data_IF_852278359550
#
_entry.id   IF_852278359550
#
_cell.length_a   1.000
_cell.length_b   1.000
_cell.length_c   1.000
_cell.angle_alpha   90.00
_cell.angle_beta   90.00
_cell.angle_gamma   90.00
#
_symmetry.space_group_name_H-M   'P 1'
#
loop_
_entity.id
_entity.type
_entity.pdbx_description
1 polymer ?
#
# COMPACT_ATOMS: atom_id res chain seq x y z
N UNK A 1 25.60 -20.40 12.25
CA UNK A 1 26.51 -20.02 11.06
C UNK A 1 25.99 -19.63 9.57
N UNK A 2 26.04 -18.44 9.21
CA UNK A 2 25.43 -17.84 7.83
C UNK A 2 26.48 -18.11 7.56
N UNK A 3 26.58 -18.75 6.03
CA UNK A 3 27.49 -19.24 4.91
C UNK A 3 27.22 -18.52 3.63
N UNK A 4 27.70 -17.27 4.08
CA UNK A 4 28.07 -16.03 2.80
C UNK A 4 28.44 -17.13 1.84
N UNK A 5 28.02 -17.48 1.00
CA UNK A 5 28.74 -17.89 -0.12
C UNK A 5 29.27 -16.94 -1.77
N UNK A 6 30.18 -16.78 -1.26
CA UNK A 6 31.08 -15.42 -2.38
C UNK A 6 31.07 -16.52 -3.40
N UNK A 7 30.38 -16.54 -4.45
CA UNK A 7 30.58 -16.80 -5.98
C UNK A 7 31.17 -15.51 -6.68
N UNK A 8 32.51 -15.95 -6.99
CA UNK A 8 33.57 -14.61 -7.90
C UNK A 8 32.28 -13.60 -8.89
N UNK A 9 31.10 -13.95 -9.26
CA UNK A 9 30.44 -13.10 -10.07
C UNK A 9 28.79 -13.08 -9.77
N UNK A 10 28.58 -12.82 -8.76
CA UNK A 10 27.35 -12.56 -7.71
C UNK A 10 27.63 -10.96 -7.61
N UNK A 11 26.90 -9.99 -8.43
CA UNK A 11 27.06 -8.61 -8.19
C UNK A 11 25.83 -8.33 -7.01
N UNK A 12 25.28 -9.60 -6.59
CA UNK A 12 24.33 -8.99 -4.98
C UNK A 12 24.97 -9.27 -4.09
N UNK A 13 24.84 -7.85 -3.31
CA UNK A 13 25.17 -8.29 -2.08
C UNK A 13 23.91 -8.43 -0.64
N UNK A 14 23.60 -9.29 0.46
CA UNK A 14 22.52 -9.43 0.66
C UNK A 14 22.85 -9.71 2.18
N UNK A 15 22.36 -8.64 2.92
CA UNK A 15 22.55 -9.09 4.37
C UNK A 15 21.03 -9.63 5.07
N UNK A 16 20.32 -10.82 5.30
CA UNK A 16 19.04 -11.14 5.03
C UNK A 16 18.57 -10.52 7.04
N UNK A 17 17.11 -10.32 6.85
CA UNK A 17 16.87 -10.42 8.33
C UNK A 17 17.40 -11.52 9.36
N UNK A 18 18.04 -10.80 10.41
CA UNK A 18 18.26 -12.26 11.43
C UNK A 18 17.06 -12.89 12.40
N UNK A 19 17.04 -13.86 12.41
CA UNK A 19 15.87 -14.59 13.27
C UNK A 19 15.98 -13.66 14.52
N UNK A 20 14.66 -13.48 15.03
CA UNK A 20 14.35 -12.61 16.06
C UNK A 20 15.41 -13.09 17.94
N UNK A 21 15.84 -14.14 17.52
CA UNK A 21 16.56 -14.49 18.84
C UNK A 21 18.09 -12.92 18.48
N UNK A 22 17.69 -12.74 17.58
CA UNK A 22 19.39 -11.64 17.74
C UNK A 22 18.65 -9.90 18.93
N UNK A 23 17.48 -10.28 19.36
CA UNK A 23 17.90 -9.52 20.56
C UNK A 23 19.21 -9.23 21.82
N UNK A 24 19.59 -9.95 21.60
CA UNK A 24 21.01 -9.96 22.52
C UNK A 24 22.00 -9.33 21.98
N UNK A 25 22.78 -8.70 22.63
CA UNK A 25 23.42 -8.04 22.47
C UNK A 25 25.08 -8.62 21.20
N UNK A 26 25.57 -9.67 22.23
CA UNK A 26 26.12 -10.53 21.26
C UNK A 26 25.91 -11.40 20.36
N UNK A 27 24.68 -10.89 19.91
CA UNK A 27 24.42 -11.81 18.10
C UNK A 27 24.09 -10.22 17.47
N UNK A 28 24.08 -8.99 18.37
CA UNK A 28 24.24 -7.56 17.30
C UNK A 28 25.87 -7.74 17.08
N UNK A 29 26.73 -7.74 18.16
CA UNK A 29 28.21 -7.67 17.58
C UNK A 29 28.10 -8.47 16.78
N UNK A 30 28.05 -9.75 16.70
CA UNK A 30 28.53 -10.66 15.34
C UNK A 30 27.82 -10.23 14.35
N UNK A 31 27.22 -9.76 14.01
CA UNK A 31 26.31 -9.45 12.54
C UNK A 31 27.03 -7.98 11.99
N UNK A 32 27.47 -7.30 13.12
CA UNK A 32 28.52 -5.79 12.65
C UNK A 32 29.52 -6.68 12.23
N UNK A 33 29.98 -7.28 12.99
CA UNK A 33 31.54 -7.94 12.66
C UNK A 33 31.51 -8.60 11.35
N UNK A 34 30.86 -9.20 11.17
CA UNK A 34 30.49 -10.24 9.81
C UNK A 34 30.13 -8.90 8.78
N UNK A 35 29.33 -8.36 9.01
CA UNK A 35 28.83 -6.84 7.92
C UNK A 35 30.24 -5.97 7.29
N UNK A 36 31.41 -5.88 8.27
CA UNK A 36 32.24 -5.04 8.43
C UNK A 36 32.95 -5.56 7.51
N UNK A 37 33.64 -7.38 7.54
CA UNK A 37 34.58 -8.01 7.26
C UNK A 37 33.78 -8.26 5.61
N UNK A 38 32.27 -8.49 5.26
CA UNK A 38 31.80 -8.65 4.13
C UNK A 38 32.20 -6.97 2.77
N UNK A 39 32.18 -6.43 4.17
CA UNK A 39 32.03 -5.02 3.34
C UNK A 39 33.77 -3.99 3.10
N UNK A 40 34.65 -4.75 3.79
CA UNK A 40 36.26 -4.64 3.63
C UNK A 40 36.29 -5.51 2.68
N UNK A 41 36.13 -7.15 1.90
CA UNK A 41 36.39 -7.59 1.54
C UNK A 41 35.89 -7.15 0.00
N UNK A 42 35.04 -6.42 -0.25
CA UNK A 42 34.24 -5.91 -1.25
C UNK A 42 34.81 -4.88 -1.91
N UNK A 43 35.01 -3.82 -0.85
CA UNK A 43 35.93 -2.94 -1.01
C UNK A 43 36.99 -3.18 -1.89
N UNK A 44 38.31 -4.39 -1.00
CA UNK A 44 39.48 -4.88 -2.53
C UNK A 44 39.11 -5.31 -3.43
N UNK A 45 38.02 -5.93 -3.61
CA UNK A 45 37.97 -6.65 -4.74
C UNK A 45 37.46 -5.73 -6.19
N UNK A 46 37.44 -4.81 -6.21
CA UNK A 46 36.85 -3.72 -7.54
C UNK A 46 35.62 -4.38 -8.24
N UNK A 47 35.10 -5.32 -7.54
CA UNK A 47 33.97 -5.91 -8.18
C UNK A 47 32.58 -4.81 -8.17
N UNK A 48 32.03 -4.70 -9.66
CA UNK A 48 30.79 -3.68 -9.82
C UNK A 48 29.73 -4.40 -8.82
N UNK A 49 28.94 -3.93 -7.52
CA UNK A 49 27.87 -4.73 -7.11
C UNK A 49 26.85 -3.82 -7.87
N UNK A 50 25.90 -4.94 -8.56
CA UNK A 50 24.87 -4.87 -8.78
C UNK A 50 23.41 -4.64 -7.66
N UNK A 51 23.20 -5.28 -6.99
CA UNK A 51 22.03 -4.68 -6.13
C UNK A 51 22.54 -4.95 -4.28
N UNK A 52 22.20 -4.42 -3.49
CA UNK A 52 22.57 -4.15 -2.17
C UNK A 52 21.04 -4.42 -1.52
N UNK A 53 21.32 -4.68 -0.48
CA UNK A 53 19.57 -5.18 0.10
C UNK A 53 20.31 -5.39 1.67
N UNK A 54 20.06 -4.61 2.99
CA UNK A 54 20.74 -4.51 3.92
C UNK A 54 19.16 -4.35 4.93
N UNK A 55 18.78 -5.91 5.71
CA UNK A 55 17.84 -5.77 6.56
C UNK A 55 18.66 -5.54 7.90
N UNK A 56 18.65 -4.22 8.60
CA UNK A 56 19.21 -4.19 9.97
C UNK A 56 18.19 -4.65 10.95
N UNK A 57 18.71 -5.65 11.91
CA UNK A 57 18.18 -5.49 13.17
C UNK A 57 17.70 -4.75 13.87
N UNK A 58 16.81 -4.35 14.67
CA UNK A 58 16.53 -3.44 15.71
C UNK A 58 17.38 -3.02 16.37
N UNK A 59 18.01 -1.87 16.35
CA UNK A 59 19.45 -1.25 17.44
C UNK A 59 20.65 -1.55 16.92
N UNK A 60 20.87 -1.79 15.78
CA UNK A 60 22.01 -1.60 14.38
C UNK A 60 22.49 0.20 15.27
N UNK A 61 24.08 0.46 15.03
CA UNK A 61 24.21 2.03 15.95
C UNK A 61 23.95 2.50 14.14
N UNK A 62 23.44 3.66 14.08
CA UNK A 62 23.64 4.40 12.98
C UNK A 62 24.92 4.60 12.19
N UNK A 63 25.90 4.71 12.87
CA UNK A 63 27.39 5.16 12.38
C UNK A 63 27.90 3.86 11.42
N UNK A 64 27.14 2.56 11.85
CA UNK A 64 27.81 1.59 11.25
C UNK A 64 27.04 1.46 9.59
N UNK A 65 25.69 1.65 10.19
CA UNK A 65 24.86 1.70 8.51
C UNK A 65 25.17 3.19 7.61
N UNK A 66 25.80 4.07 8.39
CA UNK A 66 26.36 4.56 7.46
C UNK A 66 27.02 4.90 5.96
N UNK A 67 28.15 4.40 7.62
CA UNK A 67 29.77 3.77 6.89
C UNK A 67 29.55 2.66 5.79
N UNK A 68 28.70 1.50 6.01
CA UNK A 68 28.22 0.76 4.89
C UNK A 68 27.67 1.48 3.89
N UNK A 69 26.54 1.90 3.72
CA UNK A 69 25.71 2.27 3.03
C UNK A 69 26.54 3.51 1.98
N UNK A 70 27.51 4.28 2.58
CA UNK A 70 28.36 4.93 1.77
C UNK A 70 29.34 4.16 1.10
N UNK A 71 29.78 2.95 1.68
CA UNK A 71 30.81 2.83 0.69
C UNK A 71 30.20 1.48 -0.36
N UNK A 72 28.86 1.23 -0.41
CA UNK A 72 28.18 0.53 -1.13
C UNK A 72 27.65 1.51 -2.53
N UNK A 73 27.48 2.62 -2.00
CA UNK A 73 26.77 3.45 -2.98
C UNK A 73 27.77 3.68 -4.07
N UNK A 74 29.40 4.08 -3.48
CA UNK A 74 30.36 4.07 -4.14
C UNK A 74 30.70 3.10 -5.33
N UNK A 75 29.85 2.06 -5.07
CA UNK A 75 30.02 0.98 -6.51
C UNK A 75 29.48 0.74 -8.02
N UNK A 76 28.60 1.97 -7.45
CA UNK A 76 27.30 2.19 -8.59
C UNK A 76 26.24 1.15 -8.59
N UNK A 77 26.06 1.28 -7.73
CA UNK A 77 24.54 -0.10 -7.78
C UNK A 77 23.40 0.56 -8.09
N UNK A 78 22.89 -0.76 -8.56
CA UNK A 78 21.69 0.03 -9.39
C UNK A 78 20.12 -0.34 -8.28
N UNK A 79 20.58 -1.31 -7.68
CA UNK A 79 19.40 -1.77 -6.64
C UNK A 79 19.53 -1.71 -5.56
N UNK A 80 18.94 -0.80 -4.48
CA UNK A 80 19.62 -0.19 -3.43
C UNK A 80 18.03 -0.51 -2.39
N UNK A 81 18.19 -1.05 -1.26
CA UNK A 81 17.09 -1.75 -0.43
C UNK A 81 18.12 -1.57 1.14
N UNK A 82 17.18 -0.44 1.34
CA UNK A 82 17.45 -0.48 3.27
C UNK A 82 16.12 -0.71 4.05
N UNK A 83 16.08 -1.96 4.91
CA UNK A 83 14.74 -2.38 5.70
C UNK A 83 15.00 -1.90 6.88
N UNK A 84 14.29 -1.64 7.67
CA UNK A 84 13.75 -1.31 9.28
C UNK A 84 15.23 -0.78 9.67
N UNK A 85 15.66 0.22 8.88
CA UNK A 85 16.82 0.84 10.03
C UNK A 85 16.82 2.07 10.30
N UNK A 86 16.91 2.42 11.75
CA UNK A 86 17.10 3.48 12.20
C UNK A 86 17.42 4.71 11.90
N UNK A 87 17.47 5.53 10.76
CA UNK A 87 18.71 6.46 10.52
C UNK A 87 18.41 7.95 10.76
N UNK A 88 19.29 8.81 11.41
CA UNK A 88 19.00 10.07 11.39
C UNK A 88 18.91 11.27 10.10
N UNK A 89 19.66 10.62 9.09
CA UNK A 89 19.98 10.63 7.74
C UNK A 89 20.62 10.45 7.06
N UNK A 90 19.74 9.93 5.82
CA UNK A 90 20.89 9.57 4.48
C UNK A 90 20.95 10.25 3.62
N UNK A 91 22.44 10.55 3.48
CA UNK A 91 22.96 11.30 2.39
C UNK A 91 23.12 10.70 1.08
N UNK A 92 22.27 10.82 0.28
CA UNK A 92 23.30 10.30 -1.63
C UNK A 92 23.73 10.76 -2.61
N UNK A 93 25.07 10.54 -2.50
CA UNK A 93 26.21 11.49 -3.35
C UNK A 93 25.19 12.18 -4.52
N UNK A 94 25.83 12.79 -5.67
CA UNK A 94 25.63 12.63 -6.66
C UNK A 94 25.98 11.60 -7.68
N UNK A 95 26.92 10.74 -7.42
CA UNK A 95 27.71 9.69 -8.27
C UNK A 95 26.36 8.48 -7.97
N UNK A 96 25.74 8.17 -6.88
CA UNK A 96 25.24 7.04 -6.31
C UNK A 96 23.80 7.18 -7.16
N UNK A 97 23.33 8.45 -7.04
CA UNK A 97 22.10 8.88 -8.01
C UNK A 97 22.23 8.70 -9.24
N UNK A 98 23.21 8.85 -9.82
CA UNK A 98 23.05 8.64 -11.43
C UNK A 98 22.90 6.81 -12.01
N UNK A 99 23.22 6.21 -10.97
CA UNK A 99 22.84 4.77 -11.18
C UNK A 99 21.86 4.01 -10.72
N UNK A 100 21.31 4.59 -9.64
CA UNK A 100 20.44 3.73 -9.02
C UNK A 100 18.83 3.67 -9.79
N UNK A 101 18.45 2.77 -9.85
CA UNK A 101 17.45 1.79 -10.94
C UNK A 101 15.89 2.40 -10.27
N UNK A 102 16.46 1.02 -8.86
CA UNK A 102 15.07 0.66 -7.80
C UNK A 102 15.63 1.37 -6.58
N UNK A 103 15.26 2.06 -5.69
CA UNK A 103 15.64 2.73 -4.30
C UNK A 103 14.42 2.24 -3.64
N UNK A 104 14.55 1.63 -2.39
CA UNK A 104 14.13 1.19 -0.98
C UNK A 104 14.51 1.40 0.14
N UNK A 105 13.48 2.85 0.98
CA UNK A 105 13.96 2.75 1.77
C UNK A 105 12.95 2.18 2.91
N UNK A 106 13.03 1.69 4.20
CA UNK A 106 12.12 0.88 5.13
C UNK A 106 12.50 1.60 6.80
N UNK A 107 11.94 2.90 6.90
CA UNK A 107 12.56 3.16 8.22
C UNK A 107 12.18 4.58 9.13
N UNK A 108 12.71 4.53 10.16
CA UNK A 108 12.51 5.85 10.77
C UNK A 108 13.80 6.87 10.22
N UNK A 109 13.64 7.95 8.91
CA UNK A 109 15.14 8.14 8.45
C UNK A 109 14.06 9.56 7.74
N UNK A 110 15.36 10.62 8.33
CA UNK A 110 14.86 12.11 8.00
C UNK A 110 15.73 12.51 6.30
N UNK A 111 15.21 12.67 5.45
CA UNK A 111 15.44 13.07 4.04
C UNK A 111 15.60 14.31 4.24
N UNK A 112 17.57 14.97 3.81
CA UNK A 112 17.15 16.08 4.00
C UNK A 112 16.74 16.73 2.74
N UNK A 113 16.76 18.03 2.94
CA UNK A 113 16.55 19.13 1.53
C UNK A 113 17.49 18.99 0.63
N UNK A 114 16.99 18.32 -0.21
CA UNK A 114 18.16 17.84 -1.70
C UNK A 114 18.81 19.30 -2.31
N UNK A 115 20.05 18.97 -2.52
CA UNK A 115 20.57 20.09 -3.61
C UNK A 115 20.24 20.18 -5.11
N UNK A 116 19.87 22.04 -5.31
CA UNK A 116 19.34 21.44 -6.57
C UNK A 116 19.65 21.02 -7.79
N UNK A 117 20.74 20.29 -7.39
CA UNK A 117 21.77 20.05 -8.82
C UNK A 117 21.16 18.14 -8.05
N UNK A 118 20.20 17.83 -7.50
CA UNK A 118 20.15 16.45 -7.18
C UNK A 118 19.84 15.77 -8.17
N UNK A 119 20.20 14.66 -8.86
CA UNK A 119 18.60 14.01 -10.06
C UNK A 119 19.56 12.76 -10.31
N UNK A 120 17.84 11.52 -10.20
CA UNK A 120 18.12 10.37 -10.17
C UNK A 120 17.91 9.72 -11.34
N UNK A 121 18.54 10.41 -12.87
CA UNK A 121 18.11 9.86 -14.35
C UNK A 121 17.60 8.77 -14.86
N UNK A 122 18.15 7.53 -14.24
CA UNK A 122 18.08 5.78 -13.98
C UNK A 122 17.06 5.89 -13.34
N UNK A 123 16.30 6.26 -12.17
CA UNK A 123 15.43 5.69 -11.15
C UNK A 123 13.98 5.74 -11.72
N UNK A 124 13.95 4.22 -11.33
CA UNK A 124 12.31 3.69 -12.37
C UNK A 124 11.38 3.26 -10.81
N UNK A 125 12.04 2.41 -9.91
CA UNK A 125 10.99 2.17 -8.37
C UNK A 125 11.64 3.44 -7.69
N UNK A 126 10.92 3.65 -7.10
CA UNK A 126 11.23 4.62 -5.42
C UNK A 126 9.80 4.39 -4.34
N UNK A 127 10.60 3.29 -3.39
CA UNK A 127 9.44 3.09 -2.31
C UNK A 127 10.08 3.66 -1.33
N UNK A 128 9.41 4.76 0.10
CA UNK A 128 9.78 5.16 0.72
C UNK A 128 8.73 4.89 1.97
N UNK A 129 9.02 4.53 3.08
CA UNK A 129 8.49 3.76 4.68
C UNK A 129 8.95 4.40 5.59
N UNK A 130 8.00 5.04 6.40
CA UNK A 130 9.09 6.03 7.43
C UNK A 130 9.33 7.26 7.45
N UNK A 131 9.47 7.89 6.44
CA UNK A 131 10.17 8.95 5.66
C UNK A 131 10.01 10.17 6.93
N UNK A 132 10.86 10.86 7.24
CA UNK A 132 10.17 12.37 7.53
C UNK A 132 10.74 13.29 6.31
N UNK A 133 10.08 14.42 5.70
CA UNK A 133 11.21 15.17 4.78
C UNK A 133 11.32 16.32 6.23
N UNK A 134 12.33 16.85 5.69
CA UNK A 134 12.74 18.29 6.62
C UNK A 134 12.29 19.46 6.35
N UNK A 135 11.46 19.59 5.47
CA UNK A 135 10.95 20.86 4.79
C UNK A 135 9.95 20.88 3.60
N UNK A 136 9.35 21.92 3.51
CA UNK A 136 7.98 21.84 2.43
C UNK A 136 8.54 21.58 1.04
N UNK A 137 8.24 21.14 0.04
CA UNK A 137 8.57 20.91 -1.20
C UNK A 137 9.64 20.24 -1.28
N UNK A 138 10.56 19.38 -0.21
CA UNK A 138 11.45 18.18 -0.52
C UNK A 138 10.91 17.65 -1.30
N UNK A 139 9.54 16.95 -0.96
CA UNK A 139 8.95 15.62 -1.55
C UNK A 139 9.01 16.15 -3.36
N UNK A 140 8.20 16.86 -3.62
CA UNK A 140 8.28 17.36 -4.62
C UNK A 140 9.33 17.41 -5.44
N UNK A 141 10.29 18.16 -4.70
CA UNK A 141 11.92 18.07 -5.57
C UNK A 141 12.59 16.77 -5.59
N UNK A 142 11.97 15.90 -4.48
CA UNK A 142 12.38 14.44 -5.08
C UNK A 142 11.57 13.68 -6.15
N UNK A 143 11.03 13.81 -6.49
CA UNK A 143 9.89 13.79 -7.22
C UNK A 143 10.34 14.06 -8.56
N UNK A 144 10.67 15.13 -8.67
CA UNK A 144 10.91 16.09 -9.93
C UNK A 144 12.34 15.82 -10.46
N UNK A 145 13.21 15.04 -9.17
CA UNK A 145 14.75 14.59 -10.15
C UNK A 145 14.50 13.32 -10.21
N UNK A 146 13.27 12.47 -10.51
CA UNK A 146 13.49 11.33 -11.18
C UNK A 146 12.49 11.25 -12.29
N UNK A 147 12.91 11.77 -13.21
CA UNK A 147 12.47 11.76 -15.00
C UNK A 147 12.23 10.62 -15.10
N UNK A 148 12.68 9.59 -14.91
CA UNK A 148 11.99 8.17 -15.41
C UNK A 148 11.11 7.01 -14.70
N UNK A 149 10.82 7.98 -13.21
CA UNK A 149 10.17 7.08 -12.21
C UNK A 149 8.75 6.05 -12.66
N UNK A 150 8.65 5.10 -12.66
CA UNK A 150 7.47 4.60 -13.01
C UNK A 150 6.78 3.67 -12.05
N UNK A 151 7.11 3.75 -10.92
CA UNK A 151 6.48 3.20 -9.51
C UNK A 151 6.77 4.17 -8.75
N UNK A 152 6.12 4.72 -7.87
CA UNK A 152 6.11 4.97 -6.65
C UNK A 152 5.07 4.39 -5.37
N UNK A 153 5.67 4.31 -4.64
CA UNK A 153 5.26 4.06 -2.98
C UNK A 153 5.79 4.50 -1.97
N UNK A 154 4.68 5.11 -1.13
CA UNK A 154 5.00 5.84 -0.10
C UNK A 154 4.25 5.15 0.94
N UNK A 155 4.61 4.70 2.19
CA UNK A 155 4.58 4.56 3.65
C UNK A 155 4.71 5.13 4.64
N UNK A 156 3.57 5.72 5.44
CA UNK A 156 3.44 5.71 6.91
C UNK A 156 4.64 7.27 6.92
N UNK A 157 4.42 8.31 5.97
CA UNK A 157 5.20 9.32 5.95
C UNK A 157 4.96 10.34 7.00
N UNK A 158 5.74 10.96 7.93
CA UNK A 158 4.87 12.08 8.78
C UNK A 158 4.61 12.91 7.86
N UNK A 159 3.55 13.31 7.85
CA UNK A 159 2.89 14.62 7.08
C UNK A 159 2.44 15.93 7.30
N UNK A 160 3.02 16.05 8.53
CA UNK A 160 2.81 17.68 9.18
C UNK A 160 3.38 18.69 8.41
N UNK A 161 4.24 18.68 7.20
CA UNK A 161 4.22 19.18 6.44
C UNK A 161 3.79 19.06 4.99
N UNK A 162 3.34 18.14 4.51
CA UNK A 162 2.72 17.39 3.60
C UNK A 162 1.40 18.29 2.85
N UNK A 163 0.57 18.18 4.01
CA UNK A 163 -0.60 18.96 4.13
C UNK A 163 -1.37 20.36 3.64
N UNK A 164 -0.34 20.86 3.04
CA UNK A 164 -0.34 22.43 2.57
C UNK A 164 -0.94 22.45 1.03
N UNK A 165 -0.44 21.70 0.36
CA UNK A 165 -1.25 22.11 -1.22
C UNK A 165 0.06 21.61 -2.28
N UNK A 166 -0.45 20.34 -2.42
CA UNK A 166 0.99 19.72 -3.16
C UNK A 166 0.15 19.20 -4.20
N UNK A 167 0.90 19.39 -5.62
CA UNK A 167 0.91 19.05 -6.56
C UNK A 167 1.73 17.73 -6.92
N UNK A 168 1.37 16.51 -7.02
CA UNK A 168 2.21 15.40 -7.56
C UNK A 168 2.05 15.07 -9.22
N UNK A 169 3.08 15.83 -9.69
CA UNK A 169 3.38 15.71 -11.15
C UNK A 169 4.83 15.01 -11.75
N UNK A 170 4.37 13.97 -11.99
CA UNK A 170 5.31 12.78 -12.48
C UNK A 170 4.27 11.93 -13.82
N UNK A 171 5.29 12.49 -14.90
CA UNK A 171 4.11 12.02 -16.36
C UNK A 171 4.57 10.52 -16.38
N UNK A 172 5.70 9.76 -16.14
CA UNK A 172 6.00 8.64 -16.41
C UNK A 172 5.61 7.79 -15.60
N UNK A 173 5.08 8.04 -14.23
CA UNK A 173 4.34 6.97 -13.43
C UNK A 173 3.45 6.47 -14.23
N UNK A 174 3.32 4.95 -13.47
CA UNK A 174 2.47 4.36 -14.47
C UNK A 174 1.53 3.13 -12.63
N UNK A 175 2.41 3.32 -11.49
CA UNK A 175 2.16 2.83 -10.36
C UNK A 175 2.30 3.69 -9.65
N UNK A 176 1.27 3.80 -8.37
CA UNK A 176 1.06 4.96 -7.50
C UNK A 176 0.39 4.22 -5.88
N UNK A 177 1.42 4.06 -5.07
CA UNK A 177 1.01 3.81 -3.62
C UNK A 177 1.18 4.65 -2.72
N UNK A 178 -0.09 5.26 -1.98
CA UNK A 178 0.17 6.35 -1.32
C UNK A 178 -0.79 5.33 0.12
N UNK A 179 0.03 5.18 1.11
CA UNK A 179 -0.73 4.69 2.56
C UNK A 179 0.26 5.32 3.79
N UNK A 180 -1.08 6.36 4.15
CA UNK A 180 -0.56 7.57 4.92
C UNK A 180 -1.13 6.12 6.78
N UNK A 181 -0.75 6.81 7.64
CA UNK A 181 -1.11 6.59 8.99
C UNK A 181 -1.91 7.15 9.45
N UNK A 182 -3.05 6.82 9.85
CA UNK A 182 -4.02 7.77 10.08
C UNK A 182 -3.95 8.53 11.52
N UNK A 183 -3.24 9.41 11.10
CA UNK A 183 -3.56 10.64 12.19
C UNK A 183 -4.67 11.64 12.41
N UNK A 184 -4.73 11.76 13.52
CA UNK A 184 -6.26 11.94 14.31
C UNK A 184 -6.32 13.54 14.42
N UNK A 185 -5.46 14.12 13.62
CA UNK A 185 -5.57 15.70 13.90
C UNK A 185 -4.50 16.76 13.17
N UNK A 186 -5.34 16.21 11.50
CA UNK A 186 -4.29 17.54 10.61
C UNK A 186 -5.64 18.30 10.42
N UNK A 187 -5.17 19.14 9.83
CA UNK A 187 -6.47 20.72 9.05
C UNK A 187 -6.27 19.80 7.63
N UNK A 188 -7.34 19.42 7.12
CA UNK A 188 -7.02 18.81 5.70
C UNK A 188 -6.68 19.67 4.62
N UNK A 189 -5.54 19.38 3.76
CA UNK A 189 -5.56 20.43 2.67
C UNK A 189 -5.88 20.20 1.36
N UNK A 190 -5.01 20.57 0.58
CA UNK A 190 -5.80 20.18 -1.19
C UNK A 190 -4.21 19.37 -1.74
N UNK A 191 -4.85 18.57 -2.50
CA UNK A 191 -4.31 17.87 -3.10
C UNK A 191 -4.47 17.53 -4.48
N UNK A 192 -3.08 17.46 -5.62
CA UNK A 192 -3.53 17.46 -6.86
C UNK A 192 -2.31 16.20 -7.87
N UNK A 193 -3.11 16.07 -8.44
CA UNK A 193 -2.66 14.65 -9.01
C UNK A 193 -2.11 15.17 -10.60
N UNK A 194 -1.45 15.30 -10.93
CA UNK A 194 -0.76 15.32 -12.60
C UNK A 194 -0.09 14.19 -13.25
N UNK A 195 -0.64 13.25 -13.29
CA UNK A 195 -0.04 11.77 -13.44
C UNK A 195 -0.61 10.89 -14.56
N UNK A 196 -0.79 11.85 -16.31
CA UNK A 196 -1.33 11.17 -16.95
C UNK A 196 -1.74 10.27 -17.85
N UNK A 197 -0.42 9.09 -17.61
CA UNK A 197 -0.11 7.50 -17.53
C UNK A 197 -0.41 6.62 -16.23
N UNK A 198 -0.52 7.18 -15.26
CA UNK A 198 -1.15 6.26 -14.13
C UNK A 198 -2.07 5.40 -14.48
N UNK A 199 -1.74 3.87 -14.54
CA UNK A 199 -2.43 2.76 -14.64
C UNK A 199 -3.53 2.08 -13.07
N UNK A 200 -2.29 2.38 -12.53
CA UNK A 200 -2.76 1.44 -11.23
C UNK A 200 -2.80 2.66 -9.97
N UNK A 201 -3.56 2.90 -8.85
CA UNK A 201 -3.53 3.91 -8.11
C UNK A 201 -3.71 2.62 -6.71
N UNK A 202 -2.96 2.77 -5.35
CA UNK A 202 -3.28 2.03 -3.95
C UNK A 202 -3.24 3.48 -3.51
N UNK A 203 -4.90 3.97 -2.45
CA UNK A 203 -4.75 5.08 -1.96
C UNK A 203 -4.95 4.54 -1.15
N UNK A 204 -4.65 5.22 0.85
CA UNK A 204 -5.36 4.54 1.71
C UNK A 204 -4.62 6.11 2.22
N UNK A 205 -5.71 7.35 2.86
CA UNK A 205 -5.72 8.66 3.11
C UNK A 205 -6.81 8.99 3.84
N UNK A 206 -6.89 10.16 4.71
CA UNK A 206 -8.09 10.78 4.37
C UNK A 206 -8.45 11.48 3.07
N UNK A 207 -9.79 11.56 3.34
CA UNK A 207 -9.80 12.74 1.90
C UNK A 207 -10.10 14.09 2.45
N UNK A 208 -9.09 14.87 0.73
CA UNK A 208 -8.49 16.23 1.36
C UNK A 208 -10.02 16.82 1.38
N UNK A 209 -9.71 18.30 1.60
CA UNK A 209 -11.06 18.99 0.98
C UNK A 209 -11.12 19.20 -0.14
N UNK A 210 -10.20 19.63 -0.74
CA UNK A 210 -9.65 19.47 -2.22
C UNK A 210 -8.99 19.13 -3.02
N UNK A 211 -9.60 18.63 -4.15
CA UNK A 211 -8.12 17.95 -5.89
C UNK A 211 -8.55 19.25 -6.82
N UNK A 212 -7.64 19.97 -6.47
CA UNK A 212 -7.93 21.26 -7.56
C UNK A 212 -7.11 20.77 -8.94
N UNK A 213 -6.15 19.72 -9.04
CA UNK A 213 -5.68 19.64 -10.17
C UNK A 213 -5.91 17.75 -10.25
N UNK A 214 -6.58 17.42 -11.19
CA UNK A 214 -6.91 15.40 -11.10
C UNK A 214 -6.76 15.57 -12.50
N UNK A 215 -5.20 14.35 -13.14
CA UNK A 215 -5.59 14.10 -14.48
C UNK A 215 -4.83 12.64 -14.09
N UNK A 216 -5.64 11.86 -14.30
CA UNK A 216 -4.97 9.99 -14.27
C UNK A 216 -6.38 9.67 -15.53
N UNK A 217 -5.85 10.14 -16.72
CA UNK A 217 -6.51 9.85 -17.59
C UNK A 217 -6.52 8.09 -17.87
N UNK A 218 -5.16 7.70 -17.88
CA UNK A 218 -4.76 6.50 -17.83
C UNK A 218 -5.51 5.46 -17.10
N UNK A 219 -5.93 5.84 -15.69
CA UNK A 219 -6.20 4.85 -14.46
C UNK A 219 -7.63 3.97 -14.86
N UNK A 220 -7.16 2.62 -14.55
CA UNK A 220 -7.92 1.29 -14.91
C UNK A 220 -7.99 1.08 -13.90
N UNK A 221 -7.29 0.72 -12.81
CA UNK A 221 -7.71 0.08 -11.65
C UNK A 221 -7.23 0.95 -10.40
N UNK A 222 -8.26 0.67 -9.50
CA UNK A 222 -8.02 1.87 -8.13
C UNK A 222 -8.33 1.31 -6.96
N UNK A 223 -7.20 0.79 -6.26
CA UNK A 223 -7.26 0.39 -4.64
C UNK A 223 -7.72 1.13 -3.76
N UNK A 224 -8.56 1.82 -3.28
CA UNK A 224 -9.06 2.73 -2.00
C UNK A 224 -9.10 2.25 -1.01
N UNK A 225 -8.66 2.67 0.17
CA UNK A 225 -8.93 2.79 1.38
C UNK A 225 -9.26 4.02 2.04
N UNK A 226 -10.56 4.55 2.07
CA UNK A 226 -10.39 6.53 2.08
C UNK A 226 -11.03 6.40 4.11
N UNK A 227 -10.76 7.34 4.35
CA UNK A 227 -11.41 7.73 5.66
C UNK A 227 -12.31 8.84 4.76
N UNK A 228 -13.76 8.76 4.64
CA UNK A 228 -14.53 9.56 4.31
C UNK A 228 -15.03 10.54 5.50
N UNK A 229 -14.97 11.71 6.00
CA UNK A 229 -15.96 12.61 6.61
C UNK A 229 -16.93 12.81 5.84
N UNK A 230 -18.48 13.09 6.57
CA UNK A 230 -19.32 13.55 5.98
C UNK A 230 -19.64 14.93 5.13
N UNK A 231 -18.48 15.94 5.28
CA UNK A 231 -18.19 16.86 5.00
C UNK A 231 -17.57 16.99 3.59
N UNK A 232 -16.69 16.35 2.99
CA UNK A 232 -15.32 16.00 1.90
C UNK A 232 -16.38 14.82 1.61
N UNK A 233 -17.40 14.39 0.65
CA UNK A 233 -17.70 13.60 0.24
C UNK A 233 -18.04 14.13 -1.27
N UNK A 234 -18.02 15.12 -1.43
CA UNK A 234 -18.22 16.14 -2.87
C UNK A 234 -17.10 16.13 -3.49
N UNK A 235 -15.81 16.24 -2.41
CA UNK A 235 -14.66 16.37 -2.72
C UNK A 235 -13.84 15.27 -3.64
N UNK A 236 -14.79 13.83 -3.57
CA UNK A 236 -13.64 13.12 -4.06
C UNK A 236 -13.82 13.24 -5.76
N UNK A 237 -12.80 12.98 -6.68
CA UNK A 237 -13.68 13.59 -7.98
C UNK A 237 -14.21 12.05 -8.97
N UNK A 238 -14.22 12.53 -9.76
CA UNK A 238 -14.54 11.40 -10.44
C UNK A 238 -13.93 10.85 -11.80
N UNK A 239 -13.41 9.36 -11.98
CA UNK A 239 -12.88 8.45 -12.29
C UNK A 239 -13.43 7.67 -13.60
N UNK A 240 -13.54 8.40 -14.91
CA UNK A 240 -14.04 7.60 -15.66
C UNK A 240 -13.82 6.50 -16.22
N UNK A 241 -12.46 6.31 -16.21
CA UNK A 241 -11.59 5.39 -17.00
C UNK A 241 -11.39 4.18 -16.07
N UNK A 242 -11.77 4.05 -14.85
CA UNK A 242 -11.67 3.30 -13.94
C UNK A 242 -12.55 1.82 -14.26
N UNK A 243 -11.88 0.43 -14.76
CA UNK A 243 -12.95 -0.50 -14.54
C UNK A 243 -12.89 -1.47 -13.43
N UNK A 244 -11.79 -1.35 -12.89
CA UNK A 244 -11.39 -2.14 -11.59
C UNK A 244 -11.42 -1.34 -9.97
N UNK A 245 -12.07 -1.80 -9.13
CA UNK A 245 -12.24 -0.86 -7.94
C UNK A 245 -11.82 -1.91 -7.42
N UNK A 246 -11.14 -1.74 -6.10
CA UNK A 246 -11.06 -2.53 -4.63
C UNK A 246 -11.52 -1.34 -4.12
N UNK A 247 -12.28 -1.41 -2.39
CA UNK A 247 -12.47 -0.84 -1.85
C UNK A 247 -11.86 -2.02 -0.54
N UNK A 248 -11.06 -1.02 0.31
CA UNK A 248 -10.99 -2.14 2.00
C UNK A 248 -11.84 -1.07 2.85
N UNK A 249 -12.58 -2.02 3.35
CA UNK A 249 -13.47 -2.00 4.94
C UNK A 249 -12.70 -2.15 5.87
N UNK A 250 -12.21 -1.16 6.79
CA UNK A 250 -11.59 -1.84 8.10
C UNK A 250 -12.34 -0.97 8.90
N UNK A 251 -12.82 -2.02 9.53
CA UNK A 251 -13.58 -1.03 11.44
C UNK A 251 -13.05 -0.82 12.47
N UNK A 252 -11.58 -0.96 12.05
CA UNK A 252 -11.02 -1.08 13.57
C UNK A 252 -11.10 0.39 14.20
N UNK A 253 -10.26 0.82 14.79
CA UNK A 253 -10.18 1.41 16.16
C UNK A 253 -10.89 2.99 15.55
N UNK A 254 -11.64 3.14 14.90
CA UNK A 254 -12.09 4.67 14.14
C UNK A 254 -13.56 4.50 12.90
N UNK A 255 -14.35 5.03 13.70
CA UNK A 255 -15.94 4.89 13.27
C UNK A 255 -15.86 6.14 11.88
N UNK A 256 -14.70 6.43 11.29
CA UNK A 256 -14.63 7.35 10.03
C UNK A 256 -14.07 6.52 8.90
N UNK A 257 -13.82 5.39 9.13
CA UNK A 257 -13.75 4.75 7.78
C UNK A 257 -14.54 4.45 6.81
N UNK A 258 -14.26 4.14 5.61
CA UNK A 258 -15.49 3.85 4.84
C UNK A 258 -16.25 2.64 5.08
N UNK A 259 -17.58 2.74 5.57
CA UNK A 259 -18.58 2.52 5.17
C UNK A 259 -19.39 1.77 4.04
N UNK A 260 -20.09 1.20 4.28
CA UNK A 260 -20.95 0.20 3.31
C UNK A 260 -22.24 1.57 2.76
N UNK A 261 -22.26 2.20 3.72
CA UNK A 261 -23.89 2.82 3.82
C UNK A 261 -22.75 4.08 2.46
N UNK A 262 -21.74 4.52 2.66
CA UNK A 262 -20.89 5.48 1.70
C UNK A 262 -20.75 4.77 0.55
N UNK A 263 -20.83 3.71 0.06
CA UNK A 263 -20.28 2.76 -1.48
C UNK A 263 -21.35 3.46 -2.42
N UNK A 264 -22.61 3.64 -2.20
CA UNK A 264 -23.23 3.88 -3.52
C UNK A 264 -22.82 5.93 -3.78
N UNK A 265 -22.15 6.46 -2.97
CA UNK A 265 -21.97 7.82 -2.66
C UNK A 265 -20.43 7.38 -3.81
N UNK A 266 -19.66 6.31 -3.48
CA UNK A 266 -18.11 6.04 -4.02
C UNK A 266 -18.61 5.38 -5.71
N UNK A 267 -19.41 4.80 -5.81
CA UNK A 267 -19.72 4.20 -6.67
C UNK A 267 -19.91 5.06 -7.96
N UNK A 268 -20.98 6.49 -7.58
CA UNK A 268 -20.72 7.31 -8.30
C UNK A 268 -19.54 8.29 -8.78
N UNK A 269 -18.72 8.07 -8.60
CA UNK A 269 -17.51 8.60 -8.74
C UNK A 269 -16.51 7.86 -9.89
N UNK A 270 -17.57 6.41 -9.94
CA UNK A 270 -16.66 5.41 -11.06
C UNK A 270 -17.76 5.00 -11.68
N UNK A 271 -18.54 5.81 -12.86
CA UNK A 271 -19.27 5.43 -13.65
C UNK A 271 -19.15 4.24 -13.92
N UNK A 272 -17.95 3.93 -14.55
CA UNK A 272 -17.25 2.71 -15.63
C UNK A 272 -16.85 1.39 -15.20
N UNK A 273 -16.90 1.06 -13.33
CA UNK A 273 -16.20 0.41 -12.50
C UNK A 273 -17.01 -1.48 -13.67
N UNK A 274 -16.36 -2.06 -13.86
CA UNK A 274 -16.88 -3.66 -13.98
C UNK A 274 -16.69 -4.80 -12.97
N UNK A 275 -15.37 -4.45 -12.63
CA UNK A 275 -15.00 -5.17 -11.51
C UNK A 275 -14.67 -4.35 -9.95
N UNK A 276 -15.81 -4.93 -8.84
CA UNK A 276 -15.78 -4.21 -7.20
C UNK A 276 -15.11 -5.05 -6.79
N UNK A 277 -14.51 -5.29 -5.95
CA UNK A 277 -13.37 -5.99 -4.92
C UNK A 277 -13.65 -5.39 -3.40
N UNK A 278 -14.26 -6.23 -2.43
CA UNK A 278 -14.31 -5.25 -1.17
C UNK A 278 -13.80 -6.47 -0.13
N UNK A 279 -12.71 -5.88 0.12
CA UNK A 279 -11.82 -6.64 0.90
C UNK A 279 -11.67 -5.97 2.43
N UNK A 280 -12.14 -7.02 3.50
CA UNK A 280 -12.47 -6.74 4.85
C UNK A 280 -14.09 -6.85 5.14
N UNK A 281 -14.39 -6.73 6.66
CA UNK A 281 -15.64 -7.36 6.88
C UNK A 281 -16.96 -6.62 5.75
N UNK A 282 -17.98 -6.92 5.85
CA UNK A 282 -19.13 -6.65 5.29
C UNK A 282 -19.88 -5.62 6.64
N UNK A 283 -19.97 -5.78 7.91
CA UNK A 283 -20.96 -5.12 8.60
C UNK A 283 -19.31 -5.16 10.12
N UNK A 284 -19.59 -3.88 10.31
CA UNK A 284 -18.12 -3.94 11.59
C UNK A 284 -19.00 -3.53 12.93
N UNK A 285 -19.98 -3.67 13.16
CA UNK A 285 -21.04 -3.34 14.49
C UNK A 285 -20.65 -4.92 15.77
N UNK A 286 -20.52 -4.64 16.98
CA UNK A 286 -20.30 -5.27 17.48
C UNK A 286 -21.62 -6.32 18.11
N UNK A 287 -21.71 -7.03 18.01
CA UNK A 287 -23.40 -8.05 17.55
C UNK A 287 -24.37 -7.47 19.20
N UNK A 288 -24.44 -6.31 19.69
CA UNK A 288 -24.83 -6.03 20.52
C UNK A 288 -26.08 -4.94 20.44
N UNK A 289 -26.19 -4.65 18.91
CA UNK A 289 -27.62 -3.79 18.39
C UNK A 289 -28.05 -4.38 17.48
N UNK A 290 -28.93 -4.68 17.75
CA UNK A 290 -30.37 -5.27 16.80
C UNK A 290 -30.39 -4.94 15.92
N UNK A 291 -30.23 -3.67 15.06
CA UNK A 291 -29.91 -3.68 14.26
C UNK A 291 -28.86 -2.73 13.68
N UNK A 292 -28.13 -2.76 12.20
CA UNK A 292 -26.78 -2.32 12.16
C UNK A 292 -27.34 -1.55 10.91
N UNK A 293 -26.63 -0.29 11.45
CA UNK A 293 -26.98 1.16 10.39
C UNK A 293 -26.46 1.32 9.08
N UNK A 294 -25.59 -0.04 8.88
CA UNK A 294 -25.30 -0.35 7.19
C UNK A 294 -26.55 -0.65 6.55
N UNK A 295 -27.58 -1.21 7.00
CA UNK A 295 -28.69 -1.17 6.61
C UNK A 295 -29.93 -0.33 6.23
N UNK A 296 -29.75 0.63 6.98
CA UNK A 296 -30.46 2.06 6.69
C UNK A 296 -30.49 2.66 5.61
N UNK A 297 -29.33 2.88 4.94
CA UNK A 297 -29.50 3.58 3.37
C UNK A 297 -29.88 2.43 2.05
N UNK A 298 -31.08 3.02 1.79
CA UNK A 298 -31.79 2.69 0.73
C UNK A 298 -30.63 2.89 -0.66
N UNK A 299 -30.00 1.15 -0.80
CA UNK A 299 -29.43 1.05 -2.11
C UNK A 299 -30.03 1.63 -3.59
N UNK A 300 -30.49 3.25 -3.29
CA UNK A 300 -31.25 3.43 -4.94
C UNK A 300 -30.60 2.37 -6.13
N UNK A 301 -31.63 1.95 -6.39
CA UNK A 301 -30.84 1.16 -7.36
C UNK A 301 -30.45 1.76 -8.21
N UNK A 302 -28.42 0.85 -8.07
CA UNK A 302 -27.80 1.61 -8.23
C UNK A 302 -27.82 1.08 -10.13
N UNK A 303 -28.15 1.70 -11.08
CA UNK A 303 -27.34 1.68 -12.49
C UNK A 303 -25.89 1.30 -12.67
N UNK A 304 -25.67 0.38 -11.80
CA UNK A 304 -23.78 0.31 -11.98
C UNK A 304 -23.72 -1.07 -13.19
N UNK A 305 -22.72 -0.59 -13.90
CA UNK A 305 -22.41 -1.88 -14.90
C UNK A 305 -21.53 -2.66 -14.28
N UNK A 306 -20.87 -2.74 -13.40
CA UNK A 306 -20.96 -3.84 -12.19
C UNK A 306 -20.95 -5.49 -12.82
N UNK A 307 -20.15 -6.06 -13.22
CA UNK A 307 -20.51 -7.63 -13.92
C UNK A 307 -19.55 -8.48 -13.00
N UNK A 308 -18.46 -8.21 -12.23
CA UNK A 308 -17.73 -9.18 -11.28
C UNK A 308 -17.58 -8.37 -10.01
N UNK A 309 -18.20 -9.19 -8.89
CA UNK A 309 -18.11 -8.70 -7.64
C UNK A 309 -17.10 -9.90 -6.31
N UNK A 310 -16.36 -9.07 -6.04
CA UNK A 310 -15.52 -9.73 -4.91
C UNK A 310 -15.67 -9.80 -3.71
N UNK A 311 -16.22 -10.77 -2.93
CA UNK A 311 -16.45 -10.30 -1.70
C UNK A 311 -15.07 -11.07 -0.77
N UNK A 312 -14.97 -10.43 0.97
CA UNK A 312 -14.42 -11.46 2.22
C UNK A 312 -15.55 -11.43 2.79
N UNK A 313 -15.94 -12.82 3.51
CA UNK A 313 -16.77 -12.77 4.54
C UNK A 313 -16.37 -13.57 5.78
N UNK A 314 -16.43 -13.29 6.38
CA UNK A 314 -15.72 -14.38 7.86
C UNK A 314 -16.27 -15.78 7.99
N UNK A 315 -17.67 -15.77 8.61
CA UNK A 315 -17.83 -16.55 9.03
C UNK A 315 -19.42 -17.18 8.41
N UNK A 316 -19.90 -16.19 7.84
CA UNK A 316 -21.74 -15.68 6.90
C UNK A 316 -22.19 -15.67 7.96
N UNK A 317 -22.12 -14.70 9.05
CA UNK A 317 -23.31 -13.91 10.11
C UNK A 317 -24.46 -13.81 9.06
N UNK A 318 -25.62 -13.74 10.02
CA UNK A 318 -26.60 -12.97 9.18
C UNK A 318 -26.63 -11.62 8.51
N UNK A 319 -25.78 -10.99 9.42
CA UNK A 319 -25.60 -9.58 8.95
C UNK A 319 -24.73 -9.83 8.31
N UNK A 320 -23.66 -10.54 7.49
CA UNK A 320 -23.24 -10.66 5.93
C UNK A 320 -24.23 -11.10 4.58
N UNK A 321 -24.42 -12.31 5.90
CA UNK A 321 -25.76 -12.81 4.58
C UNK A 321 -26.66 -11.95 4.06
N UNK A 322 -27.14 -10.86 4.58
CA UNK A 322 -28.00 -9.85 4.46
C UNK A 322 -27.43 -8.64 3.54
N UNK A 323 -26.16 -8.43 3.54
CA UNK A 323 -25.53 -7.50 2.90
C UNK A 323 -25.03 -7.99 1.47
N UNK A 324 -24.93 -9.41 0.95
CA UNK A 324 -24.56 -10.21 -0.20
C UNK A 324 -26.03 -10.34 -0.37
N UNK A 325 -26.79 -11.02 0.08
CA UNK A 325 -28.12 -10.73 -0.72
C UNK A 325 -28.58 -9.60 -1.28
N UNK A 326 -28.34 -7.78 -0.13
CA UNK A 326 -28.86 -6.44 -0.95
C UNK A 326 -27.65 -6.52 -2.20
N UNK A 327 -26.42 -6.74 -2.48
CA UNK A 327 -25.98 -6.81 -3.35
C UNK A 327 -26.35 -7.62 -4.91
N UNK A 328 -26.56 -9.01 -4.95
CA UNK A 328 -27.16 -9.82 -5.58
C UNK A 328 -28.70 -9.31 -6.31
N UNK A 329 -29.39 -8.03 -4.69
CA UNK A 329 -30.74 -7.29 -5.56
C UNK A 329 -30.31 -6.30 -6.17
N UNK A 330 -29.34 -5.66 -5.60
CA UNK A 330 -29.49 -4.14 -6.46
C UNK A 330 -28.43 -3.95 -7.34
N UNK A 331 -27.35 -5.23 -7.43
CA UNK A 331 -26.78 -4.99 -8.92
C UNK A 331 -27.01 -6.28 -10.29
N UNK A 332 -27.85 -5.48 -10.72
CA UNK A 332 -28.58 -5.80 -11.43
C UNK A 332 -27.74 -6.75 -12.85
N UNK A 333 -26.63 -6.19 -12.93
CA UNK A 333 -25.82 -6.69 -14.27
C UNK A 333 -24.80 -7.53 -14.02
N UNK A 334 -24.87 -7.92 -12.52
CA UNK A 334 -23.83 -9.12 -12.14
C UNK A 334 -23.53 -10.46 -13.37
N UNK A 335 -22.67 -10.60 -13.06
CA UNK A 335 -22.56 -11.90 -14.21
C UNK A 335 -22.04 -12.93 -13.34
N UNK A 336 -20.97 -12.84 -12.38
CA UNK A 336 -19.80 -13.37 -11.13
C UNK A 336 -19.73 -12.85 -9.82
N UNK A 337 -20.29 -13.91 -8.98
CA UNK A 337 -19.54 -12.56 -7.72
C UNK A 337 -19.20 -14.21 -6.77
N UNK A 338 -17.72 -14.11 -6.56
CA UNK A 338 -16.44 -14.67 -5.59
C UNK A 338 -17.23 -13.89 -4.43
N UNK A 339 -16.77 -15.30 -3.30
CA UNK A 339 -16.94 -15.17 -2.54
C UNK A 339 -16.03 -15.93 -1.60
N UNK A 340 -14.84 -15.46 -0.52
CA UNK A 340 -13.80 -15.70 0.09
C UNK A 340 -14.33 -15.88 1.49
N UNK A 341 -14.24 -16.64 1.82
CA UNK A 341 -14.71 -17.57 3.31
C UNK A 341 -12.83 -18.44 4.03
N UNK A 342 -12.91 -18.15 5.28
CA UNK A 342 -12.16 -19.16 6.58
C UNK A 342 -13.15 -20.06 7.22
N UNK A 343 -13.97 -20.59 6.75
CA UNK A 343 -14.76 -22.05 7.67
C UNK A 343 -13.81 -22.87 8.72
N UNK A 344 -14.25 -23.01 9.67
CA UNK A 344 -13.28 -24.11 10.52
C UNK A 344 -12.96 -25.83 9.99
N UNK A 345 -14.25 -25.84 9.14
CA UNK A 345 -14.55 -27.24 9.17
C UNK A 345 -15.36 -27.56 7.98
N UNK A 346 -15.86 -28.96 7.80
CA UNK A 346 -16.31 -28.90 6.06
C UNK A 346 -17.73 -28.95 6.13
N UNK A 347 -18.46 -29.04 7.65
CA UNK A 347 -19.82 -28.68 7.91
C UNK A 347 -19.88 -27.22 7.89
N UNK A 348 -19.17 -26.43 8.39
CA UNK A 348 -18.95 -24.68 8.05
C UNK A 348 -19.29 -24.52 6.57
N UNK A 349 -18.62 -25.19 5.74
CA UNK A 349 -18.37 -25.06 4.53
C UNK A 349 -19.40 -25.03 3.45
N UNK A 350 -19.92 -26.48 3.47
CA UNK A 350 -21.41 -26.95 3.13
C UNK A 350 -22.05 -26.07 3.89
N UNK A 351 -22.47 -25.78 4.95
CA UNK A 351 -23.57 -24.63 5.43
C UNK A 351 -23.74 -23.37 4.85
N UNK A 352 -22.62 -22.84 4.43
CA UNK A 352 -22.20 -21.29 4.15
C UNK A 352 -22.74 -21.34 2.33
N UNK A 353 -21.81 -22.76 1.74
CA UNK A 353 -22.03 -22.69 0.22
C UNK A 353 -23.92 -22.37 0.21
N UNK A 354 -24.35 -23.51 0.82
CA UNK A 354 -25.93 -23.91 0.29
C UNK A 354 -26.67 -22.53 0.87
N UNK A 355 -26.26 -21.88 1.72
CA UNK A 355 -27.12 -20.11 1.90
C UNK A 355 -26.52 -19.39 0.90
N UNK A 356 -25.07 -19.31 0.47
CA UNK A 356 -25.10 -18.14 -0.44
C UNK A 356 -25.77 -18.43 -1.62
N UNK A 357 -25.91 -19.78 -2.16
CA UNK A 357 -26.29 -20.58 -3.22
C UNK A 357 -28.44 -19.92 -3.57
N UNK A 358 -28.60 -20.02 -2.22
CA UNK A 358 -30.30 -20.09 -2.10
C UNK A 358 -30.53 -18.56 -1.77
N UNK A 359 -29.26 -17.38 -1.70
CA UNK A 359 -29.97 -16.37 -2.02
C UNK A 359 -30.51 -15.89 -3.28
N UNK A 360 -31.50 -14.63 -3.15
CA UNK A 360 -32.29 -14.21 -4.25
C UNK A 360 -31.20 -13.41 -5.46
N UNK A 361 -31.02 -13.47 -6.53
CA UNK A 361 -30.80 -12.63 -6.98
C UNK A 361 -31.43 -11.44 -8.91
N UNK A 362 -31.27 -10.62 -9.12
CA UNK A 362 -31.78 -9.74 -9.69
C UNK A 362 -31.03 -10.05 -11.18
N UNK A 363 -29.75 -10.11 -10.92
CA UNK A 363 -29.18 -10.95 -12.94
C UNK A 363 -29.45 -12.49 -12.60
N UNK A 364 -30.18 -12.80 -13.34
CA UNK A 364 -30.19 -14.88 -13.89
C UNK A 364 -29.20 -15.03 -14.11
N UNK A 365 -28.23 -14.54 -14.72
CA UNK A 365 -26.49 -15.00 -15.35
C UNK A 365 -25.98 -14.71 -14.38
N UNK A 366 -26.48 -14.50 -12.73
CA UNK A 366 -25.18 -14.50 -11.98
C UNK A 366 -24.70 -15.81 -11.61
N UNK A 367 -23.66 -16.18 -11.94
CA UNK A 367 -22.94 -17.16 -10.88
C UNK A 367 -22.27 -17.00 -9.33
N UNK A 368 -21.94 -17.52 -9.00
CA UNK A 368 -21.51 -17.21 -6.93
C UNK A 368 -20.32 -18.67 -7.29
N UNK A 369 -19.63 -18.00 -7.01
CA UNK A 369 -18.42 -18.92 -6.84
C UNK A 369 -17.38 -18.74 -5.46
N UNK A 370 -17.71 -19.86 -4.45
CA UNK A 370 -17.35 -19.84 -2.94
C UNK A 370 -15.64 -20.30 -3.18
N UNK A 371 -14.58 -19.79 -2.41
CA UNK A 371 -13.12 -20.01 -2.36
C UNK A 371 -13.05 -19.83 -1.08
N UNK A 372 -12.64 -21.39 -0.70
CA UNK A 372 -12.57 -21.62 1.37
C UNK A 372 -11.04 -21.52 1.56
N UNK A 373 -10.34 -20.83 2.42
CA UNK A 373 -9.27 -20.58 2.99
C UNK A 373 -8.67 -21.14 4.13
N UNK A 374 -7.90 -21.82 4.57
CA UNK A 374 -7.59 -22.27 6.16
C UNK A 374 -6.87 -20.92 6.55
N UNK A 375 -7.17 -20.66 8.19
CA UNK A 375 -6.93 -19.63 9.00
C UNK A 375 -5.36 -19.50 8.94
N UNK A 376 -5.06 -20.67 8.62
CA UNK A 376 -3.16 -20.47 8.20
C UNK A 376 -2.62 -19.30 7.30
N UNK A 377 -3.93 -19.03 6.61
CA UNK A 377 -3.48 -18.01 5.07
C UNK A 377 -3.15 -16.78 5.64
N UNK A 378 -1.99 -16.15 5.63
CA UNK A 378 -1.98 -14.70 5.94
C UNK A 378 -2.83 -14.37 5.58
N UNK A 379 -3.68 -13.27 6.47
CA UNK A 379 -4.93 -12.74 6.54
C UNK A 379 -4.59 -11.26 5.47
N UNK A 380 -4.50 -11.24 4.84
CA UNK A 380 -4.22 -10.24 3.52
C UNK A 380 -4.67 -8.42 4.19
N UNK A 381 -5.87 -8.66 4.86
CA UNK A 381 -6.45 -7.11 5.84
C UNK A 381 -5.12 -6.79 6.79
N UNK A 382 -4.22 -7.97 8.00
CA UNK A 382 -3.56 -7.72 9.22
C UNK A 382 -1.79 -7.37 8.68
N UNK A 383 -1.75 -6.98 7.22
CA UNK A 383 -0.48 -6.63 6.96
C UNK A 383 -0.25 -5.21 6.58
N UNK A 384 -1.09 -4.24 6.47
CA UNK A 384 -1.03 -2.47 6.76
C UNK A 384 -0.31 -2.28 8.23
N UNK A 385 -1.12 -3.10 9.23
CA UNK A 385 -0.20 -3.09 10.54
C UNK A 385 0.56 -3.93 10.96
N UNK A 386 1.60 -3.62 9.66
CA UNK A 386 2.42 -4.80 9.67
C UNK A 386 3.56 -4.48 11.30
N UNK A 387 3.62 -5.41 11.83
CA UNK A 387 5.08 -5.63 12.84
C UNK A 387 5.74 -4.69 13.39
N UNK A 388 5.41 -3.98 14.60
CA UNK A 388 6.48 -2.84 14.99
C UNK A 388 7.46 -3.97 15.56
#
# INVERSE_FOLDING_TARGET
MARYVFLPFTPNLHFPKPNTALCFAANRKRFMDSADRVMLAVSGSCSAIRSFTLNSPLHVDSSHTKRWTRNVLNFKVSDFILDKTAFESLVLDESACKTLVDLKLDGAFKIPMLLEDTSFPALKSLTLAGAHFCSLGSFEKLISACSLLEELTVYWIFWELWKCSHILSCPNLKRLSIISLVNFVVELGSMSFDIPNLVYLDYSDDVQRQYPVVRLDSLVEAKLELMIFDYYREAVPVFENVSQLSLITDFGFCSSFLTLPSLPYVLKKFPNVHTLVIEGPLCGHDHSKIVCDCFSVDFVKLASPVKVLELTINKGSSDEMEQVKRFLEDLSCLELVKVRSFPKDDEEKLSLATRLLMLPRASSKCKIQVEFFSETSPRSCSYRMGKM
#
